data_IF_222272760515
#
_entry.id   IF_222272760515
#
_cell.length_a   1.000
_cell.length_b   1.000
_cell.length_c   1.000
_cell.angle_alpha   90.00
_cell.angle_beta   90.00
_cell.angle_gamma   90.00
#
_symmetry.space_group_name_H-M   'P 1'
#
loop_
_entity.id
_entity.type
_entity.pdbx_description
1 polymer ?
#
# COMPACT_ATOMS: atom_id res chain seq x y z
N UNK A 1 -48.35 17.82 2.14
CA UNK A 1 -46.95 18.69 2.39
C UNK A 1 -45.84 17.47 1.44
N UNK A 2 -44.96 18.12 0.77
CA UNK A 2 -44.31 17.28 -0.01
C UNK A 2 -42.90 17.00 0.68
N UNK A 3 -42.44 15.88 0.86
CA UNK A 3 -41.36 15.27 1.15
C UNK A 3 -40.06 15.31 1.40
N UNK A 4 -39.18 15.76 2.57
CA UNK A 4 -38.00 15.95 2.89
C UNK A 4 -36.98 15.53 2.03
N UNK A 5 -37.23 14.34 1.17
CA UNK A 5 -36.43 13.28 1.15
C UNK A 5 -36.10 13.66 -0.43
N UNK A 6 -36.94 14.66 -1.30
CA UNK A 6 -36.30 15.25 -2.37
C UNK A 6 -35.37 16.61 -1.88
N UNK A 7 -35.40 17.08 -0.95
CA UNK A 7 -33.82 18.25 -0.42
C UNK A 7 -33.05 17.47 0.16
N UNK A 8 -32.81 16.47 0.72
CA UNK A 8 -31.73 15.86 0.80
C UNK A 8 -31.18 15.25 -0.50
N UNK A 9 -31.77 14.89 -1.61
CA UNK A 9 -30.76 14.30 -2.75
C UNK A 9 -30.42 15.89 -3.72
N UNK A 10 -30.96 16.74 -3.61
CA UNK A 10 -30.44 18.11 -4.07
C UNK A 10 -29.46 19.10 -3.48
N UNK A 11 -29.37 18.56 -1.92
CA UNK A 11 -28.22 19.32 -0.72
C UNK A 11 -27.01 18.08 -1.43
N UNK A 12 -26.96 17.20 -1.30
CA UNK A 12 -25.82 16.32 -1.84
C UNK A 12 -24.98 16.13 -3.06
N UNK A 13 -25.60 17.16 -3.73
CA UNK A 13 -24.66 17.42 -5.25
C UNK A 13 -23.95 18.31 -5.77
N UNK A 14 -24.22 19.41 -4.77
CA UNK A 14 -23.14 20.25 -4.25
C UNK A 14 -22.22 20.32 -3.70
N UNK A 15 -21.39 19.25 -2.91
CA UNK A 15 -20.34 18.88 -2.15
C UNK A 15 -19.87 17.54 -2.91
N UNK A 16 -19.55 17.76 -4.46
CA UNK A 16 -18.38 17.83 -5.26
C UNK A 16 -17.11 18.44 -5.27
N UNK A 17 -16.63 17.75 -4.27
CA UNK A 17 -14.97 17.94 -4.01
C UNK A 17 -14.47 17.85 -4.86
N UNK A 18 -13.77 18.25 -5.89
CA UNK A 18 -13.24 17.85 -6.96
C UNK A 18 -11.57 17.37 -6.31
N UNK A 19 -11.89 15.33 -6.44
CA UNK A 19 -11.03 15.09 -6.36
C UNK A 19 -10.18 15.24 -7.18
N UNK A 20 -9.32 16.38 -6.73
CA UNK A 20 -8.12 16.77 -7.99
C UNK A 20 -6.92 15.62 -7.82
N UNK A 21 -7.63 14.41 -8.74
CA UNK A 21 -6.52 13.38 -8.90
C UNK A 21 -5.20 13.74 -9.37
N UNK A 22 -4.03 13.58 -8.30
CA UNK A 22 -2.79 14.19 -8.47
C UNK A 22 -2.50 13.04 -9.49
N UNK A 23 -2.40 13.31 -10.20
CA UNK A 23 -1.57 12.36 -11.69
C UNK A 23 -0.26 12.44 -11.73
N UNK A 24 0.72 11.74 -10.37
CA UNK A 24 2.10 11.38 -10.44
C UNK A 24 2.22 11.27 -11.54
N UNK A 25 3.08 12.08 -12.86
CA UNK A 25 2.81 11.74 -14.12
C UNK A 25 4.68 11.28 -13.62
N UNK A 26 5.05 10.63 -13.89
CA UNK A 26 6.55 9.48 -13.87
C UNK A 26 6.88 10.33 -15.48
N UNK A 27 8.20 10.60 -15.70
CA UNK A 27 8.59 10.57 -16.82
C UNK A 27 9.19 9.11 -17.48
N UNK A 28 8.57 9.24 -19.04
CA UNK A 28 9.06 7.87 -19.87
C UNK A 28 10.55 7.10 -19.18
N UNK A 29 10.19 5.68 -18.72
CA UNK A 29 11.50 5.20 -18.23
C UNK A 29 12.06 5.45 -16.94
N UNK A 30 11.45 6.50 -15.61
CA UNK A 30 11.88 6.44 -14.50
C UNK A 30 10.48 5.33 -13.62
N UNK A 31 11.17 4.84 -12.59
CA UNK A 31 10.19 3.87 -11.57
C UNK A 31 8.99 4.69 -11.01
N UNK A 32 8.00 4.41 -10.75
CA UNK A 32 7.32 5.15 -10.15
C UNK A 32 6.74 3.98 -9.26
N UNK A 33 7.18 4.59 -7.70
CA UNK A 33 6.71 3.61 -6.51
C UNK A 33 5.64 4.56 -5.32
N UNK A 34 4.94 4.25 -5.15
CA UNK A 34 3.77 4.34 -4.07
C UNK A 34 3.41 3.36 -2.92
N UNK A 35 3.63 4.36 -1.95
CA UNK A 35 3.07 3.58 -0.75
C UNK A 35 1.87 4.31 0.08
N UNK A 36 0.86 3.72 0.60
CA UNK A 36 -0.46 3.86 1.10
C UNK A 36 -0.11 5.00 2.51
N UNK A 37 0.82 4.69 3.41
CA UNK A 37 1.15 5.32 4.50
C UNK A 37 2.65 5.69 4.68
N UNK A 38 2.51 6.81 5.45
CA UNK A 38 3.97 7.56 6.01
C UNK A 38 4.97 6.82 5.87
N UNK A 39 4.86 5.82 6.53
CA UNK A 39 6.03 4.45 6.79
C UNK A 39 6.89 3.95 6.37
N UNK A 40 5.85 3.83 4.78
CA UNK A 40 6.18 3.21 3.14
C UNK A 40 7.46 4.27 2.88
N UNK A 41 7.40 5.48 3.23
CA UNK A 41 8.57 6.34 2.34
C UNK A 41 10.20 5.59 2.64
N UNK A 42 10.20 4.78 3.62
CA UNK A 42 11.41 4.07 4.00
C UNK A 42 11.73 3.22 2.97
N UNK A 43 10.62 2.38 2.52
CA UNK A 43 10.35 0.57 1.83
C UNK A 43 10.38 1.99 0.54
N UNK A 44 10.14 2.37 -0.05
CA UNK A 44 10.19 3.54 -1.30
C UNK A 44 11.39 3.65 -1.57
N UNK A 45 12.57 4.00 -0.94
CA UNK A 45 13.61 4.56 -0.87
C UNK A 45 14.24 3.15 -1.02
N UNK A 46 13.97 2.14 -0.28
CA UNK A 46 15.19 1.27 -0.46
C UNK A 46 14.58 0.62 -1.59
N UNK A 47 13.91 0.22 -2.05
CA UNK A 47 12.65 -0.30 -3.47
C UNK A 47 13.69 0.49 -4.74
N UNK A 48 13.72 1.79 -4.53
CA UNK A 48 14.77 2.49 -5.71
C UNK A 48 16.02 2.44 -5.92
N UNK A 49 16.75 2.12 -4.32
CA UNK A 49 17.89 1.98 -4.47
C UNK A 49 18.30 0.33 -4.62
N UNK A 50 17.02 -0.50 -4.54
CA UNK A 50 16.91 -1.55 -5.00
C UNK A 50 17.44 -1.60 -6.95
N UNK A 51 16.35 -0.95 -7.02
CA UNK A 51 16.17 -0.80 -8.68
C UNK A 51 17.70 -0.20 -9.56
N UNK A 52 18.18 1.07 -8.47
CA UNK A 52 19.37 1.60 -8.77
C UNK A 52 20.56 0.51 -9.45
N UNK A 53 20.75 -0.59 -8.08
CA UNK A 53 21.34 -1.11 -8.39
C UNK A 53 21.55 -2.61 -9.08
N UNK A 54 20.30 -2.33 -10.35
CA UNK A 54 20.02 -3.59 -11.23
C UNK A 54 18.96 -4.75 -10.48
N UNK A 55 18.53 -4.35 -9.48
CA UNK A 55 17.28 -5.38 -9.37
C UNK A 55 16.34 -5.74 -9.89
N UNK A 56 15.90 -6.64 -9.87
CA UNK A 56 14.28 -6.56 -10.67
C UNK A 56 13.44 -5.92 -9.70
N UNK A 57 12.16 -5.61 -10.28
CA UNK A 57 10.79 -4.95 -10.20
C UNK A 57 10.59 -5.77 -8.66
N UNK A 58 10.55 -6.92 -8.79
CA UNK A 58 10.25 -8.15 -7.75
C UNK A 58 11.35 -8.18 -6.51
N UNK A 59 12.45 -8.03 -6.82
CA UNK A 59 13.34 -7.38 -6.04
C UNK A 59 13.10 -6.50 -5.54
N UNK A 60 13.08 -5.63 -5.50
CA UNK A 60 12.48 -3.90 -5.28
C UNK A 60 11.09 -3.86 -3.90
N UNK A 61 10.40 -4.43 -5.04
CA UNK A 61 9.05 -4.63 -4.15
C UNK A 61 9.09 -6.03 -2.46
N UNK A 62 9.73 -6.39 -2.53
CA UNK A 62 10.52 -7.51 -1.55
C UNK A 62 11.16 -6.80 -0.62
N UNK A 63 12.72 -6.42 -0.85
CA UNK A 63 13.07 -5.24 -0.56
C UNK A 63 12.82 -3.96 0.55
N UNK A 64 11.61 -3.70 -0.50
CA UNK A 64 11.01 -2.42 0.20
C UNK A 64 9.96 -2.42 1.32
N UNK A 65 9.47 -4.15 1.34
CA UNK A 65 8.53 -4.68 2.12
C UNK A 65 9.35 -4.99 3.82
N UNK A 66 9.98 -5.73 3.58
CA UNK A 66 11.31 -6.10 4.71
C UNK A 66 11.79 -5.12 4.83
N UNK A 67 12.02 -3.75 5.07
CA UNK A 67 12.27 -2.94 5.66
C UNK A 67 11.42 -2.39 6.48
N UNK A 68 10.15 -1.83 5.95
CA UNK A 68 8.96 -1.44 6.85
C UNK A 68 8.66 -3.36 8.10
N UNK A 69 8.07 -4.36 7.75
CA UNK A 69 8.21 -4.88 8.47
C UNK A 69 9.20 -5.57 9.13
N UNK A 70 10.65 -5.23 9.25
CA UNK A 70 11.58 -5.66 10.19
C UNK A 70 11.39 -4.49 10.75
N UNK A 71 10.69 -3.15 11.18
CA UNK A 71 10.41 -2.12 11.64
C UNK A 71 10.15 -2.13 13.04
N UNK A 72 10.57 -2.42 14.57
CA UNK A 72 10.06 -2.70 15.53
C UNK A 72 9.35 -1.56 16.27
N UNK A 73 9.33 -0.53 15.91
CA UNK A 73 8.38 0.70 15.99
C UNK A 73 6.96 0.36 14.86
N UNK A 74 6.98 -0.46 14.01
CA UNK A 74 5.95 -0.23 12.80
C UNK A 74 5.09 -0.97 13.95
N UNK A 75 4.37 -0.75 14.33
CA UNK A 75 2.71 -1.57 15.25
C UNK A 75 1.63 -1.71 14.30
N UNK A 76 1.60 -1.33 12.56
CA UNK A 76 1.03 -1.72 12.10
C UNK A 76 0.82 -2.92 11.03
N UNK A 77 1.87 -3.45 10.87
CA UNK A 77 2.68 -4.41 10.13
C UNK A 77 4.14 -5.02 10.36
N UNK A 78 3.94 -6.23 10.20
CA UNK A 78 5.69 -7.10 10.34
C UNK A 78 5.91 -7.11 11.27
N UNK A 79 7.05 -7.62 12.31
CA UNK A 79 6.77 -8.32 13.46
C UNK A 79 6.54 -7.88 14.40
N UNK A 80 5.93 -6.44 14.77
CA UNK A 80 5.74 -5.84 15.99
C UNK A 80 4.14 -5.24 15.48
N UNK A 81 3.30 -6.40 14.56
CA UNK A 81 2.15 -6.30 14.55
C UNK A 81 1.10 -6.54 15.60
N UNK A 82 -0.47 -6.07 15.32
CA UNK A 82 -1.27 -6.49 16.19
C UNK A 82 -1.24 -7.96 16.24
N UNK A 83 -1.31 -8.86 17.78
CA UNK A 83 -1.64 -9.48 17.56
C UNK A 83 -2.77 -9.60 17.75
N UNK A 84 -3.52 -11.44 17.66
CA UNK A 84 -4.49 -11.52 17.29
C UNK A 84 -5.10 -12.22 18.60
N UNK A 85 -6.23 -12.33 19.12
CA UNK A 85 -7.10 -13.16 20.11
C UNK A 85 -6.26 -14.12 21.16
N UNK A 86 -5.42 -14.66 20.38
CA UNK A 86 -4.76 -15.50 21.52
C UNK A 86 -3.17 -15.16 21.91
N UNK A 87 -3.29 -13.96 21.44
CA UNK A 87 -1.62 -13.22 21.61
C UNK A 87 -0.67 -13.36 20.90
N UNK A 88 -0.85 -14.08 19.58
CA UNK A 88 0.23 -14.88 18.30
C UNK A 88 0.21 -13.22 17.56
N UNK A 89 1.41 -13.00 17.06
CA UNK A 89 0.89 -11.95 15.60
C UNK A 89 1.23 -12.57 14.55
N UNK A 90 -0.07 -12.44 13.73
CA UNK A 90 -0.14 -13.36 12.33
C UNK A 90 -0.01 -12.39 11.25
N UNK A 91 0.68 -12.81 10.18
CA UNK A 91 0.71 -11.98 9.02
C UNK A 91 0.22 -12.38 7.60
N UNK A 92 -0.54 -11.89 6.84
CA UNK A 92 -0.76 -12.39 5.23
C UNK A 92 0.42 -11.16 4.42
N UNK A 93 0.93 -12.14 3.34
CA UNK A 93 1.65 -11.17 2.29
C UNK A 93 1.18 -11.86 1.13
N UNK A 94 1.26 -10.83 0.12
CA UNK A 94 1.08 -11.52 -1.16
C UNK A 94 1.60 -10.33 -2.73
N UNK A 95 2.23 -10.74 -3.21
CA UNK A 95 2.90 -10.08 -4.90
C UNK A 95 2.54 -10.51 -5.95
N UNK A 96 2.58 -9.74 -6.70
CA UNK A 96 1.87 -10.17 -8.12
C UNK A 96 2.69 -9.08 -8.98
N UNK A 97 2.95 -10.18 -10.72
CA UNK A 97 3.79 -9.14 -11.42
C UNK A 97 2.77 -8.89 -12.87
N UNK A 98 2.61 -7.80 -13.54
CA UNK A 98 1.79 -7.63 -14.07
C UNK A 98 2.26 -7.94 -15.65
N UNK A 99 3.18 -8.21 -15.80
CA UNK A 99 3.62 -9.02 -17.54
C UNK A 99 3.02 -10.18 -17.28
N UNK A 100 2.55 -10.96 -16.48
CA UNK A 100 2.01 -12.62 -17.08
C UNK A 100 1.05 -12.68 -15.79
N UNK A 101 0.65 -11.82 -15.07
CA UNK A 101 -0.14 -11.99 -13.96
C UNK A 101 -0.15 -12.81 -13.28
N UNK A 102 1.48 -13.33 -12.72
CA UNK A 102 1.61 -14.31 -11.66
C UNK A 102 1.46 -13.47 -10.70
N UNK A 103 0.87 -14.53 -9.43
CA UNK A 103 0.73 -13.84 -7.79
C UNK A 103 1.07 -14.77 -6.90
N UNK A 104 1.57 -14.61 -6.31
CA UNK A 104 1.93 -15.75 -4.77
C UNK A 104 1.58 -14.73 -3.57
N UNK A 105 1.00 -15.87 -2.63
CA UNK A 105 0.69 -15.16 -1.35
C UNK A 105 0.51 -16.36 -0.40
N UNK A 106 0.78 -15.80 0.95
CA UNK A 106 0.42 -16.29 2.12
C UNK A 106 -0.25 -15.90 3.26
N UNK A 107 -0.64 -16.40 4.10
CA UNK A 107 -1.56 -16.32 5.08
C UNK A 107 -1.11 -16.76 6.72
N UNK A 108 -1.17 -16.25 7.61
CA UNK A 108 -1.35 -16.93 9.10
C UNK A 108 0.15 -16.88 9.36
N UNK A 109 0.85 -16.53 8.61
CA UNK A 109 2.31 -17.06 8.51
C UNK A 109 2.94 -16.09 10.36
N UNK A 110 3.79 -17.06 11.10
CA UNK A 110 4.35 -16.63 12.56
C UNK A 110 5.66 -16.83 12.08
N UNK A 111 6.22 -15.75 13.17
CA UNK A 111 7.83 -15.43 12.99
C UNK A 111 8.59 -15.49 14.01
#
# INVERSE_FOLDING_TARGET
MPSTRRRFLTSSLIMGTSIQSVRAKAAPGEPLIVSTWPFGKAGNDKALDTLKHKGSLLDAVEQGIRVVESDEKNRSVGITGLPNAAGVVQQDACIMTSSDHHAGSVAAIQG
#
